data_IF_570992253867
#
_entry.id   IF_570992253867
#
_cell.length_a   1.000
_cell.length_b   1.000
_cell.length_c   1.000
_cell.angle_alpha   90.00
_cell.angle_beta   90.00
_cell.angle_gamma   90.00
#
_symmetry.space_group_name_H-M   'P 1'
#
loop_
_entity.id
_entity.type
_entity.pdbx_description
1 polymer ?
#
# COMPACT_ATOMS: atom_id res chain seq x y z
N UNK A 1 3.79 -3.97 -22.08
CA UNK A 1 4.89 -4.41 -21.03
C UNK A 1 6.45 -4.54 -22.16
N UNK A 2 7.03 -3.07 -21.12
CA UNK A 2 8.15 -3.19 -21.30
C UNK A 2 8.56 -1.39 -21.63
N UNK A 3 8.03 -0.75 -20.05
CA UNK A 3 9.14 0.62 -19.86
C UNK A 3 9.57 -0.08 -18.24
N UNK A 4 10.66 0.93 -18.31
CA UNK A 4 11.25 0.77 -16.78
C UNK A 4 11.77 -0.42 -15.49
N UNK A 5 12.26 -0.94 -16.17
CA UNK A 5 12.80 -2.35 -15.35
C UNK A 5 14.00 -1.90 -14.85
N UNK A 6 14.71 -1.10 -13.81
CA UNK A 6 16.09 -1.47 -13.11
C UNK A 6 16.34 -2.75 -12.31
N UNK A 7 17.38 -2.84 -11.74
CA UNK A 7 17.37 -3.91 -11.19
C UNK A 7 16.84 -4.38 -10.01
N UNK A 8 16.01 -5.75 -10.50
CA UNK A 8 15.09 -6.49 -9.70
C UNK A 8 13.55 -6.29 -10.53
N UNK A 9 13.44 -5.66 -11.62
CA UNK A 9 12.07 -6.22 -12.27
C UNK A 9 11.99 -7.50 -12.45
N UNK A 10 12.79 -8.65 -12.82
CA UNK A 10 12.19 -10.20 -13.57
C UNK A 10 11.15 -10.59 -12.66
N UNK A 11 11.15 -10.90 -11.10
CA UNK A 11 10.09 -11.29 -10.33
C UNK A 11 9.06 -10.26 -10.74
N UNK A 12 8.80 -9.11 -11.27
CA UNK A 12 7.35 -7.81 -11.04
C UNK A 12 7.36 -8.32 -12.62
N UNK A 13 8.14 -8.28 -13.65
CA UNK A 13 7.66 -9.07 -15.19
C UNK A 13 7.34 -10.41 -15.29
N UNK A 14 7.36 -11.06 -14.47
CA UNK A 14 7.00 -12.55 -14.33
C UNK A 14 4.93 -12.17 -13.83
N UNK A 15 5.66 -11.72 -12.95
CA UNK A 15 3.57 -11.11 -12.33
C UNK A 15 2.89 -10.30 -12.88
N UNK A 16 3.64 -9.51 -13.79
CA UNK A 16 2.67 -8.28 -14.80
C UNK A 16 2.19 -9.32 -16.15
N UNK A 17 2.59 -10.50 -16.73
CA UNK A 17 2.04 -11.40 -17.63
C UNK A 17 0.69 -11.81 -17.32
N UNK A 18 -0.03 -11.99 -16.11
CA UNK A 18 -0.94 -12.50 -15.21
C UNK A 18 -1.59 -11.68 -14.66
N UNK A 19 -1.10 -9.92 -14.74
CA UNK A 19 -1.77 -8.79 -13.53
C UNK A 19 -2.83 -8.54 -14.67
N UNK A 20 -3.99 -8.11 -13.71
CA UNK A 20 -5.26 -7.52 -14.48
C UNK A 20 -4.91 -5.59 -14.32
N UNK A 21 -3.83 -5.47 -13.23
CA UNK A 21 -3.78 -3.95 -13.26
C UNK A 21 -2.75 -4.03 -12.60
N UNK A 22 -1.92 -2.30 -12.73
CA UNK A 22 -0.64 -2.27 -12.22
C UNK A 22 -0.86 -0.80 -11.64
N UNK A 23 -0.31 -0.47 -10.49
CA UNK A 23 -0.01 1.00 -9.67
C UNK A 23 0.84 1.55 -8.87
N UNK A 24 0.99 2.59 -8.71
CA UNK A 24 2.53 3.32 -8.19
C UNK A 24 2.38 4.08 -7.32
N UNK A 25 2.99 4.09 -6.19
CA UNK A 25 2.83 5.41 -5.38
C UNK A 25 4.28 6.04 -4.90
N UNK A 26 4.23 7.23 -4.64
CA UNK A 26 5.99 7.89 -4.76
C UNK A 26 5.96 7.83 -3.07
N UNK A 27 7.63 7.32 -2.87
CA UNK A 27 7.50 7.97 -1.14
C UNK A 27 7.77 9.97 -1.34
N UNK A 28 7.83 10.28 -0.30
CA UNK A 28 8.08 11.93 -0.20
C UNK A 28 9.12 11.81 0.60
N UNK A 29 9.93 13.45 0.63
CA UNK A 29 10.88 14.39 1.40
C UNK A 29 9.89 15.26 1.61
N UNK A 30 9.66 15.62 3.28
CA UNK A 30 9.56 17.15 3.14
C UNK A 30 11.08 18.11 3.31
N UNK A 31 10.38 19.31 1.95
CA UNK A 31 11.68 20.11 2.55
C UNK A 31 11.24 21.08 3.54
N UNK A 32 10.62 21.47 4.34
CA UNK A 32 9.94 22.40 4.89
C UNK A 32 8.95 22.12 5.81
N UNK A 33 8.92 22.48 7.23
CA UNK A 33 7.50 22.50 8.04
C UNK A 33 7.92 21.01 8.98
N UNK A 34 8.69 20.71 8.87
CA UNK A 34 8.95 19.20 9.73
C UNK A 34 8.62 19.41 11.26
N UNK A 35 7.95 18.96 11.88
CA UNK A 35 7.20 18.96 13.41
C UNK A 35 6.04 19.96 13.60
N UNK A 36 5.42 20.64 12.14
CA UNK A 36 4.23 21.53 12.03
C UNK A 36 3.09 20.97 11.47
N UNK A 37 3.06 19.58 10.89
CA UNK A 37 2.15 18.93 10.47
C UNK A 37 1.28 18.99 11.65
N UNK A 38 1.68 18.33 13.22
CA UNK A 38 0.44 17.92 14.01
C UNK A 38 0.11 19.10 14.61
N UNK A 39 0.73 20.13 14.61
CA UNK A 39 0.27 21.44 14.78
C UNK A 39 -0.70 22.25 14.22
N UNK A 40 -1.03 22.14 13.22
CA UNK A 40 -1.83 22.61 11.96
C UNK A 40 -1.05 23.87 11.63
N UNK A 41 0.16 23.56 11.36
CA UNK A 41 1.07 24.35 10.34
C UNK A 41 0.95 24.21 9.12
N UNK A 42 1.69 24.48 8.55
CA UNK A 42 1.95 24.13 6.77
C UNK A 42 3.07 23.16 7.07
N UNK A 43 3.43 22.56 5.70
CA UNK A 43 4.48 21.63 5.03
C UNK A 43 4.53 22.03 3.75
N UNK A 44 5.67 21.33 3.03
CA UNK A 44 6.23 21.36 2.06
C UNK A 44 6.96 20.26 1.32
N UNK A 45 5.64 19.00 1.61
CA UNK A 45 6.33 17.51 0.88
C UNK A 45 6.37 17.86 -0.80
N UNK A 46 7.38 16.87 -0.91
CA UNK A 46 7.89 16.87 -2.70
C UNK A 46 7.85 15.38 -2.87
N UNK A 47 7.15 14.88 -3.68
CA UNK A 47 7.66 13.02 -4.01
C UNK A 47 8.81 12.99 -4.71
N UNK A 48 9.38 11.89 -4.44
CA UNK A 48 10.22 11.17 -5.18
C UNK A 48 10.19 10.33 -6.15
N UNK A 49 11.18 10.23 -7.04
CA UNK A 49 10.85 9.47 -7.76
C UNK A 49 11.15 7.71 -7.24
N UNK A 50 11.62 7.72 -6.17
CA UNK A 50 11.63 6.34 -5.25
C UNK A 50 9.70 5.94 -4.68
N UNK A 51 9.38 4.93 -5.13
CA UNK A 51 8.08 4.49 -4.46
C UNK A 51 7.75 3.14 -4.67
N UNK A 52 6.35 3.03 -4.33
CA UNK A 52 5.88 1.25 -4.02
C UNK A 52 5.19 1.08 -4.98
N UNK A 53 5.18 -0.35 -6.03
CA UNK A 53 4.97 -0.92 -6.81
C UNK A 53 3.44 -2.07 -6.34
N UNK A 54 2.28 -1.65 -6.72
CA UNK A 54 1.67 -3.16 -6.64
C UNK A 54 1.09 -3.46 -8.08
N UNK A 55 1.29 -4.92 -8.18
CA UNK A 55 0.76 -5.40 -9.54
C UNK A 55 -0.11 -6.75 -9.24
N UNK A 56 -1.18 -6.67 -9.73
CA UNK A 56 -2.30 -7.99 -9.28
C UNK A 56 -3.47 -8.24 -9.85
N UNK A 57 -4.34 -9.13 -9.35
CA UNK A 57 -5.48 -9.63 -10.04
C UNK A 57 -6.72 -9.70 -9.42
N UNK A 58 -8.02 -9.13 -9.52
CA UNK A 58 -8.35 -9.72 -8.29
C UNK A 58 -9.24 -11.41 -8.68
N UNK A 59 -9.58 -12.01 -7.25
CA UNK A 59 -9.39 -13.71 -7.55
C UNK A 59 -11.22 -12.98 -6.64
N UNK A 60 -11.84 -14.78 -6.78
CA UNK A 60 -12.70 -14.99 -6.45
C UNK A 60 -13.15 -15.68 -5.58
N UNK A 61 -11.74 -16.56 -4.60
CA UNK A 61 -11.67 -17.43 -3.80
C UNK A 61 -11.66 -16.55 -2.86
N UNK A 62 -12.13 -15.68 -2.15
CA UNK A 62 -12.12 -14.68 -1.14
C UNK A 62 -11.03 -14.71 0.29
N UNK A 63 -10.11 -15.13 -0.92
CA UNK A 63 -8.37 -14.69 -0.24
C UNK A 63 -7.66 -13.96 -0.50
N UNK A 64 -7.35 -12.92 0.20
CA UNK A 64 -5.82 -12.17 -0.06
C UNK A 64 -4.77 -12.66 0.04
N UNK A 65 -3.85 -12.89 -1.02
CA UNK A 65 -2.74 -13.52 -1.03
C UNK A 65 -1.78 -12.46 -1.62
N UNK A 66 -0.43 -12.10 -0.66
CA UNK A 66 0.47 -10.98 -1.24
C UNK A 66 1.58 -11.66 -0.75
N UNK A 67 3.06 -11.02 -2.02
CA UNK A 67 4.10 -11.41 -2.20
C UNK A 67 5.04 -10.47 -2.07
N UNK A 68 6.08 -9.85 -1.08
CA UNK A 68 7.16 -8.87 -0.99
C UNK A 68 8.16 -9.53 -2.07
N UNK A 69 8.82 -8.41 -2.79
CA UNK A 69 10.35 -8.68 -3.38
C UNK A 69 11.31 -7.68 -2.75
N UNK A 70 11.16 -7.13 -1.85
CA UNK A 70 11.95 -6.15 -0.95
C UNK A 70 12.66 -6.81 0.17
N UNK A 71 14.12 -7.13 -0.19
CA UNK A 71 14.73 -7.66 0.41
C UNK A 71 15.00 -6.95 2.28
N UNK A 72 14.72 -5.74 2.19
CA UNK A 72 14.20 -5.67 3.64
C UNK A 72 13.44 -5.75 4.31
N UNK A 73 12.19 -6.37 4.22
CA UNK A 73 10.88 -6.88 4.54
C UNK A 73 10.87 -7.81 5.74
N UNK A 74 10.64 -8.36 6.39
CA UNK A 74 10.45 -8.94 7.63
C UNK A 74 9.68 -10.43 7.09
N UNK A 75 10.32 -11.61 7.55
CA UNK A 75 9.96 -12.84 6.94
C UNK A 75 8.75 -12.89 7.21
N UNK A 76 7.40 -13.63 6.97
CA UNK A 76 7.40 -14.31 5.62
C UNK A 76 7.41 -13.18 4.60
N UNK A 77 8.14 -13.29 3.32
CA UNK A 77 7.67 -12.50 2.06
C UNK A 77 6.33 -12.78 1.89
N UNK A 78 5.93 -13.64 1.94
CA UNK A 78 4.31 -14.24 1.16
C UNK A 78 3.25 -14.28 2.39
N UNK A 79 2.42 -13.72 2.42
CA UNK A 79 1.19 -13.72 3.74
C UNK A 79 0.07 -13.92 2.86
N UNK A 80 -0.83 -14.84 3.33
CA UNK A 80 -2.16 -15.41 3.26
C UNK A 80 -3.09 -15.18 3.91
N UNK A 81 -4.09 -14.47 3.68
CA UNK A 81 -5.39 -13.95 4.86
C UNK A 81 -6.80 -13.68 3.97
N UNK A 82 -7.82 -14.49 5.08
CA UNK A 82 -9.23 -14.49 4.58
C UNK A 82 -9.52 -12.88 4.05
N UNK A 83 -10.51 -12.27 2.88
CA UNK A 83 -11.01 -11.08 3.36
C UNK A 83 -11.41 -10.44 4.42
N UNK A 84 -11.70 -9.15 5.08
CA UNK A 84 -12.33 -9.35 6.54
C UNK A 84 -13.63 -9.14 6.15
N UNK A 85 -14.30 -9.28 6.93
CA UNK A 85 -16.08 -8.83 6.89
C UNK A 85 -16.34 -8.21 8.37
N UNK A 86 -16.97 -7.50 8.79
CA UNK A 86 -17.82 -7.16 9.79
C UNK A 86 -17.76 -7.77 11.23
N UNK A 87 -17.70 -9.46 10.60
CA UNK A 87 -17.78 -10.34 12.32
C UNK A 87 -16.36 -11.00 11.98
N UNK A 88 -15.22 -11.03 11.25
CA UNK A 88 -13.78 -10.87 11.20
C UNK A 88 -13.13 -10.07 10.65
N UNK A 89 -12.67 -9.02 11.02
CA UNK A 89 -11.83 -7.84 11.13
C UNK A 89 -10.27 -8.62 11.09
N UNK A 90 -9.86 -7.79 10.50
CA UNK A 90 -8.33 -7.96 10.07
C UNK A 90 -7.18 -7.57 11.74
N UNK A 91 -6.40 -8.05 12.39
CA UNK A 91 -5.94 -7.87 13.31
C UNK A 91 -4.46 -7.42 12.80
N UNK A 92 -3.11 -6.76 13.37
CA UNK A 92 -2.17 -6.26 13.36
C UNK A 92 -1.61 -7.79 13.73
N UNK A 93 -0.09 -7.99 13.36
CA UNK A 93 0.46 -9.01 13.59
C UNK A 93 2.28 -9.32 12.64
N UNK A 94 2.65 -10.26 12.52
CA UNK A 94 3.52 -10.94 11.75
C UNK A 94 3.15 -11.07 10.65
N UNK A 95 4.08 -10.73 9.45
CA UNK A 95 5.01 -9.95 9.22
C UNK A 95 4.67 -8.35 9.30
N UNK A 96 5.45 -7.50 9.97
CA UNK A 96 4.97 -6.13 10.20
C UNK A 96 4.40 -5.34 8.76
N UNK A 97 5.47 -5.18 7.82
CA UNK A 97 5.14 -5.18 6.23
C UNK A 97 3.74 -5.19 5.84
N UNK A 98 3.26 -6.81 6.46
CA UNK A 98 1.62 -6.86 6.05
C UNK A 98 1.02 -5.85 6.59
N UNK A 99 1.04 -5.42 7.34
CA UNK A 99 0.05 -4.77 8.48
C UNK A 99 -0.58 -3.21 7.88
N UNK A 100 0.82 -2.79 7.20
CA UNK A 100 0.00 -1.71 6.24
C UNK A 100 -0.83 -1.78 5.01
N UNK A 101 -0.68 -3.22 4.40
CA UNK A 101 -1.81 -3.78 3.46
C UNK A 101 -2.85 -3.97 4.27
N UNK A 102 -2.88 -4.71 5.49
CA UNK A 102 -3.84 -5.02 5.78
C UNK A 102 -4.83 -4.13 6.62
N UNK A 103 -4.57 -2.98 6.86
CA UNK A 103 -5.04 -1.55 8.23
C UNK A 103 -6.00 -0.81 6.64
N UNK A 104 -5.07 -0.81 5.69
CA UNK A 104 -5.76 0.08 4.25
C UNK A 104 -6.91 -0.46 3.87
N UNK A 105 -7.06 -2.18 3.57
CA UNK A 105 -8.23 -2.71 3.59
C UNK A 105 -9.09 -3.15 4.32
N UNK A 106 -8.80 -3.16 5.76
CA UNK A 106 -9.83 -2.77 6.70
C UNK A 106 -10.69 -1.66 7.06
N UNK A 107 -10.12 -0.82 6.45
CA UNK A 107 -10.56 0.83 6.63
C UNK A 107 -11.03 1.06 5.10
N UNK A 108 -10.78 0.46 4.15
CA UNK A 108 -11.50 0.72 2.94
C UNK A 108 -12.83 -0.04 2.75
N UNK A 109 -13.09 -1.15 3.61
CA UNK A 109 -14.58 -1.43 4.21
C UNK A 109 -15.14 -0.74 4.56
N UNK A 110 -14.61 0.21 5.63
CA UNK A 110 -15.48 0.85 6.84
C UNK A 110 -16.24 2.06 5.57
N UNK A 111 -17.38 2.62 6.32
CA UNK A 111 -18.60 3.55 5.69
C UNK A 111 -17.15 5.00 5.95
N UNK A 112 -16.72 5.45 4.63
CA UNK A 112 -15.86 6.57 4.30
C UNK A 112 -17.36 7.54 5.26
N UNK A 113 -16.05 8.58 5.91
CA UNK A 113 -17.00 9.88 6.06
C UNK A 113 -17.38 10.90 5.38
N UNK A 114 -18.27 10.93 5.15
CA UNK A 114 -18.38 12.77 3.95
C UNK A 114 -17.12 13.80 4.34
N UNK A 115 -16.33 13.50 4.13
CA UNK A 115 -15.42 14.72 3.76
C UNK A 115 -16.00 15.86 3.15
N UNK A 116 -16.18 17.17 3.95
CA UNK A 116 -16.45 18.19 3.00
C UNK A 116 -15.52 18.66 2.69
N UNK A 117 -15.29 19.20 1.52
CA UNK A 117 -14.05 19.77 0.13
C UNK A 117 -13.31 20.77 1.87
N UNK A 118 -13.70 21.25 2.14
CA UNK A 118 -13.48 22.57 3.27
C UNK A 118 -13.64 21.85 4.52
N UNK A 119 -12.65 21.16 5.37
CA UNK A 119 -12.96 21.26 6.58
C UNK A 119 -12.56 21.95 7.75
N UNK A 120 -13.82 23.26 7.51
CA UNK A 120 -14.06 23.91 8.64
C UNK A 120 -15.37 23.52 9.39
N UNK A 121 -15.25 23.24 10.57
CA UNK A 121 -16.31 22.95 11.56
C UNK A 121 -16.40 23.69 12.52
#
# INVERSE_FOLDING_TARGET
CAAMAGPGAAPLLAAACRAAGAVWAPGRVNLLGEHTDYNGGFVLPMALQLGTVLVGSPTQDGTISILTTSEAADEPRRVQFPAPSESSPLSPGQPHWANYVKGVIQEALNPQPKISPWGWG
#
